data_IF_344780539313
#
_entry.id   IF_344780539313
#
_cell.length_a   1.000
_cell.length_b   1.000
_cell.length_c   1.000
_cell.angle_alpha   90.00
_cell.angle_beta   90.00
_cell.angle_gamma   90.00
#
_symmetry.space_group_name_H-M   'P 1'
#
loop_
_entity.id
_entity.type
_entity.pdbx_description
1 polymer ?
#
# COMPACT_ATOMS: atom_id res chain seq x y z
N UNK A 1 -17.81 -13.65 -0.77
CA UNK A 1 -16.53 -13.41 -0.64
C UNK A 1 -15.82 -14.44 -1.57
N UNK A 2 -15.39 -13.73 -2.76
CA UNK A 2 -14.72 -13.90 -3.79
C UNK A 2 -12.75 -14.53 -3.32
N UNK A 3 -12.42 -15.99 -2.99
CA UNK A 3 -11.22 -15.99 -2.53
C UNK A 3 -10.89 -16.73 -4.26
N UNK A 4 -10.13 -15.80 -4.78
CA UNK A 4 -8.64 -16.16 -5.93
C UNK A 4 -8.11 -17.27 -5.50
N UNK A 5 -8.16 -18.51 -6.02
CA UNK A 5 -7.10 -19.67 -5.79
C UNK A 5 -5.76 -19.33 -6.12
N UNK A 6 -4.89 -19.20 -5.27
CA UNK A 6 -3.74 -18.51 -5.76
C UNK A 6 -2.35 -20.06 -5.89
N UNK A 7 -3.12 -20.02 -7.29
CA UNK A 7 -1.96 -21.34 -8.21
C UNK A 7 -0.68 -20.76 -8.33
N UNK A 8 0.31 -19.85 -7.68
CA UNK A 8 1.19 -19.27 -7.67
C UNK A 8 2.31 -18.90 -6.60
N UNK A 9 1.99 -19.78 -5.34
CA UNK A 9 2.36 -19.73 -4.13
C UNK A 9 2.46 -18.17 -3.36
N UNK A 10 1.86 -17.27 -3.86
CA UNK A 10 1.82 -15.98 -3.68
C UNK A 10 0.21 -15.83 -2.43
N UNK A 11 0.83 -15.34 -1.13
CA UNK A 11 -0.12 -15.93 0.06
C UNK A 11 -1.17 -14.50 -0.36
N UNK A 12 -2.33 -15.13 0.20
CA UNK A 12 -3.93 -14.48 -0.15
C UNK A 12 -3.22 -13.36 0.52
N UNK A 13 -3.41 -12.23 0.01
CA UNK A 13 -3.44 -11.24 0.70
C UNK A 13 -5.16 -10.82 0.93
N UNK A 14 -5.42 -9.78 1.76
CA UNK A 14 -6.73 -10.57 2.47
C UNK A 14 -6.98 -8.55 2.11
N UNK A 15 -8.03 -8.02 1.27
CA UNK A 15 -8.45 -7.51 0.53
C UNK A 15 -9.22 -6.59 0.69
N UNK A 16 -9.26 -6.54 2.11
CA UNK A 16 -10.46 -4.88 2.85
C UNK A 16 -10.12 -3.35 2.48
N UNK A 17 -10.09 -2.52 1.73
CA UNK A 17 -9.67 -1.29 1.70
C UNK A 17 -10.10 -0.54 2.85
N UNK A 18 -10.86 -0.80 3.64
CA UNK A 18 -11.38 0.02 5.13
C UNK A 18 -10.38 -0.64 6.30
N UNK A 19 -9.68 -0.92 6.11
CA UNK A 19 -8.45 -1.36 6.84
C UNK A 19 -7.24 -0.29 7.06
N UNK A 20 -7.51 0.59 5.93
CA UNK A 20 -6.33 1.60 5.89
C UNK A 20 -6.82 3.13 6.61
N UNK A 21 -6.32 3.77 7.07
CA UNK A 21 -6.38 4.83 7.26
C UNK A 21 -6.28 5.82 6.01
N UNK A 22 -7.26 7.14 6.19
CA UNK A 22 -6.83 8.13 4.76
C UNK A 22 -5.43 8.74 4.78
N UNK A 23 -4.58 8.87 5.70
CA UNK A 23 -3.15 9.10 5.41
C UNK A 23 -2.97 7.84 4.47
N UNK A 24 -3.05 6.91 4.95
CA UNK A 24 -2.38 5.27 4.18
C UNK A 24 -2.48 5.10 3.15
N UNK A 25 -3.99 5.41 2.59
CA UNK A 25 -4.64 5.60 1.25
C UNK A 25 -3.98 7.10 0.46
N UNK A 26 -4.05 7.60 0.65
CA UNK A 26 -2.73 9.13 0.75
C UNK A 26 -1.55 8.39 -0.16
N UNK A 27 -0.70 7.69 0.65
CA UNK A 27 0.91 6.99 0.81
C UNK A 27 0.63 5.93 -0.20
N UNK A 28 -0.55 5.13 -0.71
CA UNK A 28 -0.34 4.20 -1.50
C UNK A 28 -0.85 5.04 -3.14
N UNK A 29 -1.80 5.63 -3.08
CA UNK A 29 -1.48 6.27 -3.78
C UNK A 29 -0.59 7.10 -4.97
N UNK A 30 0.48 7.32 -3.80
CA UNK A 30 2.04 8.03 -4.76
C UNK A 30 2.72 6.38 -4.78
N UNK A 31 2.32 5.24 -4.20
CA UNK A 31 3.33 4.52 -3.71
C UNK A 31 4.55 4.46 -5.31
N UNK A 32 4.01 4.59 -6.57
CA UNK A 32 4.85 4.99 -7.76
C UNK A 32 6.08 5.17 -8.00
N UNK A 33 6.32 6.62 -6.83
CA UNK A 33 7.00 7.40 -6.19
C UNK A 33 8.09 7.20 -5.13
N UNK A 34 9.29 7.74 -5.33
CA UNK A 34 9.83 7.60 -4.13
C UNK A 34 9.76 7.88 -2.97
N UNK A 35 9.67 6.89 -1.74
CA UNK A 35 9.42 7.82 -0.10
C UNK A 35 9.78 9.08 0.05
N UNK A 36 10.80 9.65 -0.78
CA UNK A 36 11.11 11.18 -0.30
C UNK A 36 10.35 11.85 -1.02
N UNK A 37 9.99 11.75 -2.18
CA UNK A 37 9.01 12.48 -3.09
C UNK A 37 7.73 12.35 -2.15
N UNK A 38 7.05 11.57 -1.71
CA UNK A 38 6.05 11.14 -1.28
C UNK A 38 6.26 11.60 0.10
N UNK A 39 6.96 12.02 0.72
CA UNK A 39 7.02 12.73 1.43
C UNK A 39 6.99 14.02 1.17
N UNK A 40 7.54 14.40 0.17
CA UNK A 40 7.39 15.85 -0.08
C UNK A 40 6.40 16.71 -0.66
N UNK A 41 5.35 15.51 -1.30
CA UNK A 41 4.36 15.95 -1.89
C UNK A 41 2.87 15.75 -0.71
N UNK A 42 3.25 15.40 0.19
CA UNK A 42 2.18 15.16 1.39
C UNK A 42 2.95 16.02 2.60
N UNK A 43 3.15 16.98 2.45
CA UNK A 43 4.42 17.77 3.51
C UNK A 43 4.70 17.32 4.86
N UNK A 44 5.72 15.91 4.55
CA UNK A 44 5.70 15.40 6.14
C UNK A 44 7.03 14.74 5.84
N UNK A 45 7.58 14.51 7.46
CA UNK A 45 8.87 13.82 7.43
C UNK A 45 8.79 12.59 6.64
N UNK A 46 10.04 12.00 6.26
CA UNK A 46 10.48 10.94 5.23
C UNK A 46 10.71 9.49 6.36
N UNK A 47 10.63 9.84 7.49
CA UNK A 47 10.35 8.76 8.66
C UNK A 47 8.55 8.74 9.04
N UNK A 48 8.26 9.81 8.89
CA UNK A 48 6.54 9.80 8.73
C UNK A 48 6.20 8.53 7.55
N UNK A 49 6.11 8.79 6.57
CA UNK A 49 6.07 7.73 5.19
C UNK A 49 6.48 6.49 6.01
N UNK A 50 7.62 5.98 6.54
CA UNK A 50 8.21 4.99 6.62
C UNK A 50 7.67 4.24 7.75
N UNK A 51 6.79 5.25 8.43
CA UNK A 51 5.84 4.78 9.46
C UNK A 51 4.95 4.30 9.32
N UNK A 52 4.33 4.92 8.41
CA UNK A 52 2.91 4.35 7.52
C UNK A 52 3.35 3.21 6.86
N UNK A 53 4.67 2.95 6.22
CA UNK A 53 4.61 2.42 4.95
C UNK A 53 4.58 0.92 6.36
N UNK A 54 5.33 0.83 7.45
CA UNK A 54 5.01 -0.18 8.25
C UNK A 54 3.86 -0.44 8.83
N UNK A 55 3.25 0.24 9.00
CA UNK A 55 1.74 -0.13 9.26
C UNK A 55 0.93 -0.30 8.52
N UNK A 56 0.85 -0.06 6.91
CA UNK A 56 0.32 -0.89 6.16
C UNK A 56 0.90 -2.10 5.88
N UNK A 57 1.86 -2.76 5.79
CA UNK A 57 2.81 -3.70 5.75
C UNK A 57 2.24 -4.84 7.01
N UNK A 58 1.92 -3.85 7.79
CA UNK A 58 1.21 -5.14 8.79
C UNK A 58 -0.32 -5.53 8.56
N UNK A 59 -1.07 -4.37 8.39
CA UNK A 59 -2.32 -4.02 7.96
C UNK A 59 -2.72 -5.31 6.85
N UNK A 60 -1.75 -5.33 5.60
CA UNK A 60 -2.13 -6.09 4.34
C UNK A 60 -1.25 -7.08 4.69
N UNK A 61 -0.26 -7.62 5.03
CA UNK A 61 0.55 -8.61 4.59
C UNK A 61 1.98 -8.05 3.40
N UNK A 62 1.68 -7.10 2.89
CA UNK A 62 2.46 -6.56 1.98
C UNK A 62 3.90 -6.21 2.24
N UNK A 63 4.78 -6.99 1.67
CA UNK A 63 6.21 -6.25 2.27
C UNK A 63 6.96 -5.25 1.11
N UNK A 64 6.82 -6.32 -0.19
CA UNK A 64 7.58 -5.18 -1.40
C UNK A 64 6.64 -3.98 -1.66
N UNK A 65 7.48 -3.01 -2.48
CA UNK A 65 6.63 -1.92 -2.57
C UNK A 65 6.14 -2.36 -3.91
N UNK A 66 6.59 -3.21 -5.09
CA UNK A 66 5.98 -3.35 -6.10
C UNK A 66 4.93 -4.08 -5.76
N UNK A 67 4.00 -5.18 -5.10
CA UNK A 67 3.40 -5.16 -4.22
C UNK A 67 2.15 -3.74 -3.96
N UNK A 68 2.90 -3.17 -3.22
CA UNK A 68 2.17 -1.77 -2.85
C UNK A 68 1.23 -1.32 -3.66
N UNK A 69 2.33 -0.85 -4.86
CA UNK A 69 1.86 -0.26 -6.60
C UNK A 69 0.68 -1.12 -7.24
N UNK A 70 0.93 -2.66 -7.30
CA UNK A 70 0.05 -3.80 -7.61
C UNK A 70 -1.51 -3.50 -7.07
N UNK A 71 -1.28 -3.30 -5.52
CA UNK A 71 -2.47 -3.26 -4.54
C UNK A 71 -3.12 -2.01 -5.08
N UNK A 72 -2.28 -0.93 -5.01
CA UNK A 72 -3.18 0.32 -5.66
C UNK A 72 -3.93 0.88 -6.79
N UNK A 73 -3.08 -0.67 -7.78
CA UNK A 73 -3.70 -0.37 -9.02
C UNK A 73 -4.99 -1.30 -9.04
N UNK A 74 -4.87 -2.25 -8.42
CA UNK A 74 -6.14 -3.04 -8.37
C UNK A 74 -7.04 -2.39 -7.63
N UNK A 75 -7.07 -1.64 -6.59
CA UNK A 75 -8.15 -0.84 -5.48
C UNK A 75 -8.35 0.06 -6.60
N UNK A 76 -7.92 0.67 -7.78
CA UNK A 76 -8.36 1.77 -8.50
C UNK A 76 -7.88 3.12 -7.49
N UNK A 77 -6.65 3.04 -6.35
CA UNK A 77 -5.97 4.36 -5.79
C UNK A 77 -5.20 4.54 -6.81
N UNK A 78 -4.57 4.10 -7.92
CA UNK A 78 -3.45 4.35 -8.84
C UNK A 78 -3.92 3.81 -9.60
N UNK A 79 -4.25 5.58 -11.07
CA UNK A 79 -4.70 5.53 -12.20
C UNK A 79 -3.43 5.14 -13.54
#
# INVERSE_FOLDING_TARGET
MNLLVNNYGVPAINFEVGILTKREIEIVERSILPDRQIAWDLDISYYTVLSHLKSIRNKTGIQDGRQLVYFGIKKGLIN
#
